data_IF_187026842037
#
_entry.id   IF_187026842037
#
_cell.length_a   1.000
_cell.length_b   1.000
_cell.length_c   1.000
_cell.angle_alpha   90.00
_cell.angle_beta   90.00
_cell.angle_gamma   90.00
#
_symmetry.space_group_name_H-M   'P 1'
#
loop_
_entity.id
_entity.type
_entity.pdbx_description
1 polymer ?
#
# COMPACT_ATOMS: atom_id res chain seq x y z
N UNK A 1 7.53 -0.85 7.76
CA UNK A 1 5.89 0.12 8.69
C UNK A 1 5.96 -0.31 10.11
N UNK A 2 6.83 0.33 10.95
CA UNK A 2 6.81 0.63 12.07
C UNK A 2 5.75 1.18 12.47
N UNK A 3 4.78 0.81 14.00
CA UNK A 3 3.91 1.60 14.39
C UNK A 3 3.84 3.48 14.13
N UNK A 4 5.17 3.73 14.65
CA UNK A 4 5.91 5.02 14.63
C UNK A 4 5.13 5.67 13.33
N UNK A 5 5.72 5.69 12.74
CA UNK A 5 5.82 5.67 10.91
C UNK A 5 4.38 5.72 10.37
N UNK A 6 3.71 4.86 10.92
CA UNK A 6 2.02 5.12 10.48
C UNK A 6 1.54 6.17 11.19
N UNK A 7 1.49 5.93 12.57
CA UNK A 7 1.23 7.58 13.11
C UNK A 7 1.44 8.87 12.99
N UNK A 8 3.13 8.96 12.62
CA UNK A 8 3.59 9.97 11.56
C UNK A 8 2.44 10.29 10.30
N UNK A 9 2.54 9.42 9.49
CA UNK A 9 1.74 9.17 8.75
C UNK A 9 0.16 9.85 8.82
N UNK A 10 -0.51 9.25 9.68
CA UNK A 10 -1.93 9.75 10.20
C UNK A 10 -1.86 11.11 10.70
N UNK A 11 -0.82 11.51 11.70
CA UNK A 11 -0.70 12.47 11.35
C UNK A 11 -0.69 14.26 10.54
N UNK A 12 -0.14 13.40 9.40
CA UNK A 12 0.36 14.76 8.02
C UNK A 12 -0.60 14.44 6.99
N UNK A 13 -1.18 13.30 6.76
CA UNK A 13 -2.40 12.88 5.88
C UNK A 13 -3.56 14.00 6.45
N UNK A 14 -4.62 14.55 5.30
CA UNK A 14 -5.61 15.00 5.69
C UNK A 14 -6.76 13.96 6.13
N UNK A 15 -7.76 14.21 6.54
CA UNK A 15 -8.97 13.15 6.62
C UNK A 15 -9.58 13.11 5.03
N UNK A 16 -9.75 11.77 4.61
CA UNK A 16 -10.19 11.35 2.87
C UNK A 16 -8.39 11.14 2.38
N UNK A 17 -7.43 11.74 3.34
CA UNK A 17 -6.41 11.28 2.45
C UNK A 17 -5.82 9.89 2.10
N UNK A 18 -5.81 9.43 0.53
CA UNK A 18 -5.03 8.13 -0.11
C UNK A 18 -3.78 7.96 0.35
N UNK A 19 -3.23 6.56 0.95
CA UNK A 19 -2.30 6.27 1.00
C UNK A 19 -2.23 4.91 -0.07
N UNK A 20 -1.31 5.42 -0.79
CA UNK A 20 -1.89 3.97 -1.98
C UNK A 20 -0.06 3.57 -1.89
N UNK A 21 -0.26 2.23 -1.66
CA UNK A 21 0.93 1.53 -1.19
C UNK A 21 0.95 0.28 -2.19
N UNK A 22 2.23 0.02 -2.84
CA UNK A 22 2.35 -1.23 -3.95
C UNK A 22 3.65 -2.15 -3.58
N UNK A 23 3.50 -3.35 -3.66
CA UNK A 23 4.48 -4.07 -3.77
C UNK A 23 4.34 -5.46 -4.34
N UNK A 24 5.95 -5.56 -5.21
CA UNK A 24 5.77 -7.05 -5.71
C UNK A 24 6.13 -8.20 -4.74
N UNK A 25 6.58 -8.09 -3.56
CA UNK A 25 6.67 -9.27 -2.28
C UNK A 25 5.00 -9.45 -1.34
N UNK A 26 4.94 -10.45 -1.73
CA UNK A 26 3.84 -11.00 -0.43
C UNK A 26 4.02 -10.96 0.55
N UNK A 27 4.72 -11.87 1.00
CA UNK A 27 5.02 -11.63 2.51
C UNK A 27 4.82 -10.26 3.15
N UNK A 28 5.32 -9.45 2.32
CA UNK A 28 5.32 -8.04 2.79
C UNK A 28 3.71 -7.08 2.50
N UNK A 29 3.01 -7.66 1.77
CA UNK A 29 2.09 -7.44 1.00
C UNK A 29 0.80 -8.01 2.47
N UNK A 30 1.56 -8.93 3.09
CA UNK A 30 0.52 -9.17 3.99
C UNK A 30 0.67 -8.50 5.52
N UNK A 31 2.11 -8.59 5.40
CA UNK A 31 2.78 -7.88 6.61
C UNK A 31 2.12 -5.92 6.46
N UNK A 32 1.68 -5.41 5.55
CA UNK A 32 1.32 -4.08 5.40
C UNK A 32 -0.12 -4.35 5.85
N UNK A 33 -0.86 -5.06 5.37
CA UNK A 33 -2.13 -5.34 5.77
C UNK A 33 -2.39 -6.00 6.90
N UNK A 34 -1.52 -6.71 7.81
CA UNK A 34 -1.25 -6.39 9.37
C UNK A 34 -1.69 -5.43 9.96
N UNK A 35 -0.35 -4.50 9.39
CA UNK A 35 0.09 -3.62 10.46
C UNK A 35 -1.10 -2.29 9.80
N UNK A 36 -2.09 -2.20 8.80
CA UNK A 36 -2.55 -0.83 8.59
C UNK A 36 -3.69 -1.08 9.49
N UNK A 37 -4.38 -2.59 9.39
CA UNK A 37 -5.82 -3.08 10.04
C UNK A 37 -5.72 -2.92 10.91
N UNK A 38 -4.37 -2.89 11.85
CA UNK A 38 -4.44 -2.44 13.53
C UNK A 38 -4.47 -0.58 13.71
N UNK A 39 -4.59 -0.15 12.74
CA UNK A 39 -4.46 1.44 12.54
C UNK A 39 -5.75 2.16 12.79
N UNK A 40 -6.56 2.82 13.85
CA UNK A 40 -7.45 3.34 13.74
C UNK A 40 -8.04 4.53 12.65
N UNK A 41 -7.11 5.21 12.42
CA UNK A 41 -6.92 5.95 11.47
C UNK A 41 -7.06 5.75 10.06
N UNK A 42 -6.91 4.68 9.61
CA UNK A 42 -6.77 4.26 8.53
C UNK A 42 -8.15 3.38 8.41
N UNK A 43 -8.82 3.62 6.85
CA UNK A 43 -9.69 2.44 6.84
C UNK A 43 -9.37 2.01 4.71
N UNK A 44 -9.75 0.91 4.56
CA UNK A 44 -9.06 0.17 3.05
C UNK A 44 -8.83 -1.06 3.17
N UNK A 45 -7.71 -1.39 2.18
CA UNK A 45 -7.35 -2.77 1.81
C UNK A 45 -6.74 -2.59 0.97
N UNK A 46 -6.43 -3.95 0.67
CA UNK A 46 -6.22 -4.46 -0.77
C UNK A 46 -7.18 -4.05 -2.01
N UNK A 47 -6.61 -3.68 -3.00
CA UNK A 47 -7.06 -3.40 -4.49
C UNK A 47 -6.66 -4.12 -5.52
N UNK A 48 -7.08 -3.90 -6.53
CA UNK A 48 -7.30 -4.53 -7.58
C UNK A 48 -6.35 -3.42 -8.54
N UNK A 49 -5.24 -3.99 -9.43
CA UNK A 49 -4.39 -2.84 -9.55
C UNK A 49 -4.81 -1.99 -10.24
N UNK A 50 -4.92 -0.87 -10.17
CA UNK A 50 -5.84 0.39 -10.97
C UNK A 50 -5.31 0.51 -12.46
N UNK A 51 -5.99 0.49 -13.30
CA UNK A 51 -5.62 0.62 -14.69
C UNK A 51 -4.80 1.60 -14.88
N UNK A 52 -5.09 2.68 -14.44
CA UNK A 52 -4.24 4.09 -15.06
C UNK A 52 -2.49 3.86 -14.31
N UNK A 53 -2.41 2.80 -13.49
CA UNK A 53 -1.17 2.85 -12.82
C UNK A 53 0.14 2.67 -14.08
N UNK A 54 0.89 3.98 -13.84
CA UNK A 54 2.21 3.95 -14.94
C UNK A 54 3.17 2.62 -14.49
N UNK A 55 3.82 1.50 -15.29
CA UNK A 55 4.65 1.25 -14.68
C UNK A 55 5.66 1.23 -14.46
N UNK A 56 6.43 1.28 -13.02
CA UNK A 56 7.32 1.95 -12.83
C UNK A 56 8.63 0.73 -13.22
N UNK A 57 10.18 1.73 -13.50
CA UNK A 57 11.29 1.17 -13.59
C UNK A 57 11.08 -0.48 -13.34
N UNK A 58 11.24 -0.18 -12.35
CA UNK A 58 11.43 -1.91 -11.35
C UNK A 58 10.25 -3.16 -11.80
N UNK A 59 9.01 -2.84 -12.12
CA UNK A 59 8.25 -3.51 -12.72
C UNK A 59 8.50 -4.19 -14.41
N UNK A 60 8.96 -3.05 -15.05
CA UNK A 60 9.96 -3.36 -16.70
C UNK A 60 10.59 -4.58 -16.53
N UNK A 61 11.07 -4.57 -15.38
CA UNK A 61 12.66 -5.23 -15.00
C UNK A 61 11.57 -7.11 -14.81
N UNK A 62 11.06 -6.66 -13.68
CA UNK A 62 10.02 -7.67 -13.31
C UNK A 62 8.84 -8.53 -14.17
N UNK A 63 8.68 -7.84 -15.35
CA UNK A 63 7.90 -8.56 -16.15
C UNK A 63 8.63 -10.15 -16.87
N UNK A 64 9.68 -10.26 -16.59
CA UNK A 64 10.27 -12.08 -17.17
C UNK A 64 10.13 -12.82 -15.57
N UNK A 65 9.18 -12.41 -14.42
CA UNK A 65 9.33 -13.20 -13.53
C UNK A 65 7.95 -13.26 -12.93
N UNK A 66 6.89 -12.93 -13.56
CA UNK A 66 5.62 -13.32 -13.09
C UNK A 66 4.93 -13.06 -11.24
N UNK A 67 5.91 -12.13 -11.67
CA UNK A 67 5.75 -11.37 -9.84
C UNK A 67 4.35 -10.40 -9.61
N UNK A 68 3.12 -11.11 -8.93
CA UNK A 68 1.91 -10.42 -8.60
C UNK A 68 2.07 -9.35 -7.61
N UNK A 69 1.80 -8.27 -8.61
CA UNK A 69 1.99 -6.36 -7.35
C UNK A 69 0.58 -6.40 -6.70
N UNK A 70 0.72 -6.81 -5.45
CA UNK A 70 -0.43 -5.94 -4.79
C UNK A 70 -0.20 -4.52 -4.39
N UNK A 71 -1.41 -3.94 -4.97
CA UNK A 71 -2.15 -2.61 -4.14
C UNK A 71 -2.60 -2.42 -3.50
N UNK A 72 -2.51 -1.83 -2.87
CA UNK A 72 -3.04 -1.26 -1.93
C UNK A 72 -3.47 0.50 -0.88
N UNK A 73 -4.80 0.72 -1.17
CA UNK A 73 -5.79 1.99 -0.72
C UNK A 73 -6.17 2.01 0.64
N UNK A 74 -5.67 2.81 1.74
CA UNK A 74 -5.85 3.20 2.65
C UNK A 74 -6.20 4.81 3.06
N UNK A 75 -7.33 5.13 3.30
CA UNK A 75 -8.22 6.51 3.48
C UNK A 75 -7.65 6.38 5.04
N UNK A 76 -7.62 7.92 5.35
CA UNK A 76 -7.38 8.44 6.44
C UNK A 76 -8.90 8.95 6.96
N UNK A 77 -9.22 8.59 7.79
CA UNK A 77 -10.75 8.99 8.62
C UNK A 77 -10.81 10.67 9.19
#
# INVERSE_FOLDING_TARGET
LQGDFLNLLAKKLRTGGLLHIATDWQPYADWIAERLDQVPEFSGGVVPRPANRTFTRFEKQGLDKEHQVTDFHYFKK
#
